data_IF_116826642022
#
_entry.id   IF_116826642022
#
_cell.length_a   1.000
_cell.length_b   1.000
_cell.length_c   1.000
_cell.angle_alpha   90.00
_cell.angle_beta   90.00
_cell.angle_gamma   90.00
#
_symmetry.space_group_name_H-M   'P 1'
#
loop_
_entity.id
_entity.type
_entity.pdbx_description
1 polymer ?
#
# COMPACT_ATOMS: atom_id res chain seq x y z
N UNK A 1 -28.11 8.86 28.15
CA UNK A 1 -26.95 9.65 27.82
C UNK A 1 -26.09 8.54 27.25
N UNK A 2 -25.75 7.84 26.69
CA UNK A 2 -24.63 6.86 26.87
C UNK A 2 -25.21 5.95 25.02
N UNK A 3 -23.35 6.52 24.40
CA UNK A 3 -22.80 5.44 23.54
C UNK A 3 -21.20 6.00 23.31
N UNK A 4 -20.44 5.34 23.80
CA UNK A 4 -19.04 5.45 23.72
C UNK A 4 -18.69 5.33 22.64
N UNK A 5 -18.15 5.04 21.75
CA UNK A 5 -17.33 4.64 20.47
C UNK A 5 -15.93 5.06 20.56
N UNK A 6 -15.10 5.20 21.19
CA UNK A 6 -13.69 5.01 20.85
C UNK A 6 -13.15 3.81 20.46
N UNK A 7 -12.32 3.91 18.94
CA UNK A 7 -11.14 3.09 18.36
C UNK A 7 -10.67 3.52 17.46
N UNK A 8 -10.26 4.50 17.87
CA UNK A 8 -9.08 4.82 16.43
C UNK A 8 -7.79 4.22 17.33
N UNK A 9 -7.38 2.87 16.84
CA UNK A 9 -5.93 2.04 16.87
C UNK A 9 -5.22 3.08 15.93
N UNK A 10 -4.11 3.84 16.78
CA UNK A 10 -2.58 3.81 16.05
C UNK A 10 -2.13 2.63 15.93
N UNK A 11 -2.32 2.51 14.79
CA UNK A 11 -1.06 0.72 14.17
C UNK A 11 0.01 1.17 13.93
N UNK A 12 0.82 2.09 14.65
CA UNK A 12 2.08 2.20 14.39
C UNK A 12 3.13 0.95 15.10
N UNK A 13 2.63 0.58 16.40
CA UNK A 13 3.36 -0.69 16.55
C UNK A 13 3.79 -2.04 16.10
N UNK A 14 2.52 -2.46 15.05
CA UNK A 14 2.32 -3.60 14.52
C UNK A 14 3.49 -3.54 13.40
N UNK A 15 3.56 -2.64 12.96
CA UNK A 15 4.68 -2.60 11.82
C UNK A 15 6.37 -2.59 11.87
N UNK A 16 6.58 -2.29 13.27
CA UNK A 16 7.85 -2.07 13.32
C UNK A 16 8.17 -3.78 14.10
N UNK A 17 7.47 -4.86 14.66
CA UNK A 17 7.53 -5.76 14.61
C UNK A 17 7.65 -6.95 13.72
N UNK A 18 6.94 -6.90 12.55
CA UNK A 18 6.85 -7.58 11.68
C UNK A 18 8.25 -6.67 11.02
N UNK A 19 8.52 -5.85 10.99
CA UNK A 19 9.80 -5.55 10.51
C UNK A 19 10.87 -5.96 11.16
N UNK A 20 11.22 -6.59 12.19
CA UNK A 20 12.38 -6.98 13.20
C UNK A 20 11.99 -8.84 13.20
N UNK A 21 10.55 -9.01 12.90
CA UNK A 21 10.57 -10.61 13.11
C UNK A 21 11.58 -11.39 11.36
N UNK A 22 10.94 -10.53 10.51
CA UNK A 22 11.85 -10.68 8.99
C UNK A 22 13.24 -10.64 8.85
N UNK A 23 13.98 -9.64 9.48
CA UNK A 23 15.34 -9.76 9.92
C UNK A 23 15.42 -10.94 10.50
N UNK A 24 15.24 -11.20 11.48
CA UNK A 24 15.83 -12.80 12.23
C UNK A 24 15.21 -14.29 11.39
N UNK A 25 14.14 -14.00 10.53
CA UNK A 25 14.06 -15.04 9.46
C UNK A 25 15.12 -15.88 8.73
N UNK A 26 15.36 -16.95 9.35
CA UNK A 26 16.30 -17.38 8.75
C UNK A 26 15.80 -18.28 7.14
N UNK A 27 16.32 -16.94 6.70
CA UNK A 27 15.86 -17.83 4.47
C UNK A 27 16.62 -18.36 4.45
N UNK A 28 16.28 -19.70 3.31
CA UNK A 28 16.90 -20.51 2.47
C UNK A 28 18.13 -19.40 1.38
N UNK A 29 19.11 -19.67 1.93
CA UNK A 29 20.26 -19.26 0.71
C UNK A 29 20.09 -19.32 -0.99
N UNK A 30 19.29 -20.19 -1.16
CA UNK A 30 18.77 -20.87 -2.30
C UNK A 30 17.80 -19.98 -2.96
N UNK A 31 16.61 -19.20 -2.44
CA UNK A 31 15.76 -18.70 -2.90
C UNK A 31 15.65 -17.30 -2.41
N UNK A 32 15.04 -16.72 -3.23
CA UNK A 32 14.24 -15.26 -2.86
C UNK A 32 12.69 -15.67 -2.27
N UNK A 33 12.94 -14.54 -0.93
CA UNK A 33 11.34 -14.70 -0.03
C UNK A 33 10.57 -13.43 -0.40
N UNK A 34 9.07 -14.43 -0.61
CA UNK A 34 8.57 -12.88 -0.23
C UNK A 34 7.25 -13.23 0.64
N UNK A 35 7.31 -12.16 1.34
CA UNK A 35 6.66 -12.01 2.39
C UNK A 35 4.56 -12.09 2.07
N UNK A 36 4.16 -11.66 3.54
CA UNK A 36 2.32 -11.50 3.12
C UNK A 36 2.16 -9.94 1.86
N UNK A 37 1.51 -9.78 1.82
CA UNK A 37 1.14 -8.09 1.19
C UNK A 37 1.13 -7.44 2.18
N UNK A 38 1.82 -6.29 2.29
CA UNK A 38 1.54 -5.47 3.01
C UNK A 38 0.37 -4.75 3.22
N UNK A 39 -0.24 -3.96 4.46
CA UNK A 39 -1.68 -3.80 4.96
C UNK A 39 -1.65 -2.49 3.82
N UNK A 40 -0.92 -1.57 3.50
CA UNK A 40 -1.29 -0.52 2.83
C UNK A 40 -0.85 -0.51 1.75
N UNK A 41 -0.15 -0.76 0.96
CA UNK A 41 0.08 -0.90 -0.46
C UNK A 41 -0.03 -2.36 -1.30
N UNK A 42 -0.73 -2.96 -0.15
CA UNK A 42 -0.99 -4.35 -0.95
C UNK A 42 0.01 -4.91 -1.62
N UNK A 43 1.08 -4.33 -1.48
CA UNK A 43 2.53 -5.31 -2.11
C UNK A 43 3.14 -6.27 -1.68
N UNK A 44 3.47 -7.20 -2.15
CA UNK A 44 4.34 -8.12 -1.31
C UNK A 44 5.69 -7.90 -1.02
N UNK A 45 6.24 -7.53 0.06
CA UNK A 45 8.16 -7.39 0.09
C UNK A 45 8.27 -8.87 -0.20
N UNK A 46 9.57 -8.02 -1.21
CA UNK A 46 10.58 -9.24 -1.56
C UNK A 46 11.87 -9.07 -0.66
N UNK A 47 12.34 -10.27 -0.07
CA UNK A 47 14.09 -10.34 -0.12
C UNK A 47 14.63 -10.94 -1.11
N UNK A 48 15.35 -10.72 -1.73
CA UNK A 48 16.23 -11.34 -3.16
C UNK A 48 17.56 -11.67 -2.16
N UNK A 49 17.66 -12.92 -2.86
CA UNK A 49 18.53 -13.69 -2.31
C UNK A 49 19.99 -13.36 -2.30
N UNK A 50 21.24 -12.99 -1.62
CA UNK A 50 22.36 -12.55 -1.40
C UNK A 50 23.33 -13.83 -1.72
N UNK A 51 24.26 -13.68 -2.75
CA UNK A 51 25.25 -15.18 -2.95
C UNK A 51 26.23 -13.99 -2.29
N UNK A 52 27.46 -15.24 -1.46
CA UNK A 52 28.75 -15.03 -1.19
C UNK A 52 29.47 -14.52 -2.02
N UNK A 53 29.81 -15.04 -3.33
CA UNK A 53 30.20 -15.00 -4.33
C UNK A 53 30.05 -14.27 -5.77
N UNK A 54 28.89 -13.31 -5.21
CA UNK A 54 28.42 -12.02 -6.09
C UNK A 54 29.38 -11.40 -6.91
N UNK A 55 29.46 -11.29 -8.58
CA UNK A 55 30.40 -10.20 -8.87
C UNK A 55 29.81 -9.39 -8.88
N UNK A 56 30.45 -8.06 -8.76
CA UNK A 56 29.94 -6.60 -9.16
C UNK A 56 28.69 -6.13 -10.08
N UNK A 57 28.50 -6.60 -11.19
CA UNK A 57 27.39 -6.53 -11.79
C UNK A 57 26.07 -7.43 -10.98
N UNK A 58 26.30 -8.72 -10.46
CA UNK A 58 25.15 -9.23 -10.00
C UNK A 58 24.88 -8.24 -8.92
N UNK A 59 26.16 -8.40 -7.67
CA UNK A 59 25.30 -6.97 -6.96
C UNK A 59 24.75 -5.76 -7.04
N UNK A 60 25.17 -4.94 -7.97
CA UNK A 60 24.27 -3.51 -8.76
C UNK A 60 22.92 -4.56 -9.32
N UNK A 61 22.81 -5.20 -9.89
CA UNK A 61 21.38 -5.78 -10.65
C UNK A 61 20.42 -5.98 -9.40
N UNK A 62 20.78 -7.01 -8.12
CA UNK A 62 20.22 -7.41 -7.62
C UNK A 62 19.94 -5.58 -5.86
N UNK A 63 20.73 -4.75 -6.22
CA UNK A 63 20.40 -3.14 -5.53
C UNK A 63 19.64 -2.64 -6.18
N UNK A 64 19.59 -1.97 -7.83
CA UNK A 64 18.23 -1.76 -8.36
C UNK A 64 16.98 -2.57 -8.01
N UNK A 65 17.32 -3.63 -8.42
CA UNK A 65 16.00 -4.52 -8.29
C UNK A 65 15.43 -4.39 -6.90
N UNK A 66 16.05 -4.28 -5.48
CA UNK A 66 16.10 -3.93 -4.23
C UNK A 66 15.51 -2.52 -4.26
N UNK A 67 15.80 -2.18 -4.24
CA UNK A 67 15.54 -0.20 -4.71
C UNK A 67 14.10 -0.12 -5.72
N UNK A 68 13.92 -0.50 -6.59
CA UNK A 68 12.64 -0.59 -7.74
C UNK A 68 11.72 -1.15 -6.88
N UNK A 69 11.94 -2.31 -6.25
CA UNK A 69 10.68 -3.14 -5.40
C UNK A 69 10.35 -2.28 -4.25
N UNK A 70 11.21 -1.31 -3.55
CA UNK A 70 11.08 -0.63 -2.47
C UNK A 70 10.31 0.70 -2.84
N UNK A 71 10.51 1.39 -4.57
CA UNK A 71 10.06 2.56 -4.61
C UNK A 71 8.49 1.75 -4.69
N UNK A 72 8.41 1.00 -6.09
CA UNK A 72 7.28 0.29 -6.22
C UNK A 72 6.11 0.45 -4.96
N UNK A 73 6.66 -0.22 -3.45
CA UNK A 73 5.77 -0.52 -2.54
C UNK A 73 5.62 1.29 -2.30
N UNK A 74 6.19 2.25 -1.85
CA UNK A 74 6.46 3.58 -1.82
C UNK A 74 5.18 4.12 -2.46
N UNK A 75 5.49 3.58 -3.84
CA UNK A 75 4.16 4.72 -4.67
C UNK A 75 3.10 3.83 -4.33
N UNK A 76 2.85 2.91 -4.08
CA UNK A 76 1.49 2.45 -3.78
C UNK A 76 0.97 2.67 -2.66
N UNK A 77 1.88 2.74 -1.96
CA UNK A 77 1.41 3.21 0.07
C UNK A 77 0.86 4.43 -0.37
N UNK A 78 1.53 5.22 -0.79
CA UNK A 78 0.91 6.71 -1.38
C UNK A 78 -0.37 7.17 -1.86
N UNK A 79 -0.18 6.08 -3.37
CA UNK A 79 -1.53 6.23 -3.92
C UNK A 79 -2.76 5.55 -3.16
N UNK A 80 -2.80 4.47 -2.25
CA UNK A 80 -3.66 4.12 -1.72
C UNK A 80 -4.31 4.91 -0.31
N UNK A 81 -3.26 5.55 0.60
CA UNK A 81 -3.56 6.23 1.32
C UNK A 81 -4.28 7.47 0.82
N UNK A 82 -4.06 8.03 -0.38
CA UNK A 82 -4.64 8.93 -1.09
C UNK A 82 -6.24 8.60 -1.54
N UNK A 83 -5.93 7.40 -2.13
CA UNK A 83 -7.34 6.90 -3.09
C UNK A 83 -8.19 6.50 -1.84
N UNK A 84 -7.91 5.99 -0.60
CA UNK A 84 -8.47 5.54 0.51
C UNK A 84 -9.66 6.66 1.33
N UNK A 85 -8.48 7.71 1.43
CA UNK A 85 -9.22 9.40 1.85
C UNK A 85 -9.90 10.10 0.70
N UNK A 86 -9.85 10.02 -0.31
CA UNK A 86 -11.20 10.78 -1.56
C UNK A 86 -12.16 9.74 -1.52
N UNK A 87 -12.07 8.48 -1.48
CA UNK A 87 -13.51 7.78 -1.39
C UNK A 87 -14.11 8.18 0.01
N UNK A 88 -13.53 8.08 1.20
CA UNK A 88 -14.07 8.38 2.20
C UNK A 88 -14.73 9.77 1.92
N UNK A 89 -14.43 10.59 1.17
CA UNK A 89 -14.28 12.02 1.23
C UNK A 89 -15.64 12.43 0.15
N UNK A 90 -15.78 10.83 -1.26
CA UNK A 90 -16.62 11.14 -2.29
C UNK A 90 -18.16 10.31 -1.12
N UNK A 91 -17.79 9.21 -0.79
CA UNK A 91 -18.86 8.66 0.07
C UNK A 91 -19.90 9.61 1.02
N UNK A 92 -18.99 10.21 1.99
CA UNK A 92 -19.50 10.90 2.93
C UNK A 92 -20.07 12.17 2.41
N UNK A 93 -19.90 12.74 1.27
CA UNK A 93 -20.57 14.06 0.43
C UNK A 93 -22.18 13.39 0.01
N UNK A 94 -22.11 12.60 -0.53
CA UNK A 94 -22.81 11.16 -1.57
C UNK A 94 -24.42 11.14 -0.62
N UNK A 95 -23.86 10.60 0.70
CA UNK A 95 -24.88 10.57 2.41
C UNK A 95 -25.19 11.25 2.28
N UNK A 96 -24.71 12.86 2.20
CA UNK A 96 -25.37 14.36 3.05
C UNK A 96 -26.04 14.56 1.82
N UNK A 97 -25.83 14.22 0.51
CA UNK A 97 -26.95 14.56 -0.92
C UNK A 97 -28.00 13.55 -0.76
N UNK A 98 -28.11 12.39 -0.50
CA UNK A 98 -29.21 11.36 -0.91
C UNK A 98 -29.75 11.34 0.36
N UNK A 99 -29.48 11.59 1.30
CA UNK A 99 -30.42 11.66 2.72
C UNK A 99 -29.56 10.03 3.59
N UNK A 100 -30.85 9.84 4.61
CA UNK A 100 -29.96 8.61 5.36
C UNK A 100 -30.09 7.12 4.63
N UNK A 101 -30.78 6.95 3.31
CA UNK A 101 -31.60 6.11 2.66
C UNK A 101 -30.50 4.88 1.62
N UNK A 102 -29.53 5.43 0.91
CA UNK A 102 -28.99 5.22 -0.11
C UNK A 102 -27.40 4.92 0.05
N UNK A 103 -26.87 3.82 -0.24
CA UNK A 103 -25.29 3.70 0.30
C UNK A 103 -25.26 3.96 -1.53
N UNK A 104 -23.93 4.06 -1.73
CA UNK A 104 -23.16 4.69 -3.24
C UNK A 104 -23.37 3.55 -3.59
N UNK A 105 -24.14 3.85 -5.45
CA UNK A 105 -24.33 3.00 -6.03
C UNK A 105 -22.98 2.21 -6.84
N UNK A 106 -23.08 1.43 -7.35
CA UNK A 106 -21.80 1.04 -8.60
C UNK A 106 -21.23 2.26 -9.84
N UNK A 107 -22.85 2.71 -9.81
CA UNK A 107 -22.63 3.69 -11.00
C UNK A 107 -21.58 5.34 -10.06
N UNK A 108 -22.11 5.72 -8.89
CA UNK A 108 -21.53 6.97 -8.40
C UNK A 108 -20.05 6.18 -8.03
N UNK A 109 -19.75 4.99 -7.87
CA UNK A 109 -18.16 4.58 -7.39
C UNK A 109 -17.43 4.75 -8.90
N UNK A 110 -18.01 3.99 -9.85
CA UNK A 110 -17.67 4.72 -11.32
C UNK A 110 -16.98 6.13 -11.77
N UNK A 111 -18.21 6.84 -11.05
CA UNK A 111 -17.93 8.05 -11.20
C UNK A 111 -16.30 8.84 -10.74
N UNK A 112 -16.85 8.40 -9.29
CA UNK A 112 -15.67 8.80 -8.38
C UNK A 112 -13.96 8.19 -9.26
N UNK A 113 -14.15 6.66 -9.45
CA UNK A 113 -12.80 6.18 -10.30
C UNK A 113 -12.73 6.96 -10.93
N UNK A 114 -13.38 7.46 -12.00
CA UNK A 114 -12.45 8.09 -13.29
C UNK A 114 -12.03 9.41 -12.94
N UNK A 115 -12.93 10.25 -11.97
CA UNK A 115 -12.63 11.69 -12.02
C UNK A 115 -11.20 11.55 -10.97
N UNK A 116 -11.16 10.70 -10.27
CA UNK A 116 -10.35 10.46 -9.32
C UNK A 116 -8.35 9.85 -10.11
N UNK A 117 -8.87 8.97 -11.03
CA UNK A 117 -7.73 9.08 -11.90
C UNK A 117 -7.12 10.07 -12.68
N UNK A 118 -8.44 10.48 -13.19
CA UNK A 118 -8.23 12.15 -14.34
C UNK A 118 -7.53 12.66 -13.45
N UNK A 119 -7.67 13.45 -12.27
CA UNK A 119 -6.99 14.41 -11.51
C UNK A 119 -5.89 13.98 -11.02
N UNK A 120 -5.30 12.28 -11.02
CA UNK A 120 -4.18 11.77 -10.27
C UNK A 120 -3.72 11.44 -12.01
N UNK A 121 -4.03 11.61 -13.13
CA UNK A 121 -3.02 11.22 -14.26
C UNK A 121 -1.67 11.48 -14.44
N UNK A 122 -1.05 12.98 -14.43
CA UNK A 122 0.40 13.31 -14.32
C UNK A 122 0.94 12.62 -12.64
N UNK A 123 0.83 12.14 -11.72
CA UNK A 123 1.07 12.14 -10.92
C UNK A 123 1.26 10.01 -11.19
N UNK A 124 0.50 9.34 -12.00
CA UNK A 124 0.19 8.31 -12.17
C UNK A 124 1.27 7.94 -13.75
N UNK A 125 1.68 9.01 -14.45
CA UNK A 125 2.73 8.68 -15.50
C UNK A 125 3.94 9.78 -15.35
N UNK A 126 4.39 9.93 -14.24
CA UNK A 126 5.49 10.67 -14.30
C UNK A 126 6.37 10.32 -13.35
N UNK A 127 6.97 9.09 -14.00
CA UNK A 127 8.00 8.42 -13.18
C UNK A 127 9.20 8.02 -14.38
#
# INVERSE_FOLDING_TARGET
VSSAFMCQKRQTGKNSWRKEAIRDLRLDKRFDWVGPPDDISKIRPVRLRRLSNETEQERKYREAREALIQWSSQFWTHHNILFEKKKAEFVEQRKKNLGRLEHSNALDMSEFYKEFLDQQYNNLTNY
#
